data_IF_651496069641
#
_entry.id   IF_651496069641
#
_cell.length_a   1.000
_cell.length_b   1.000
_cell.length_c   1.000
_cell.angle_alpha   90.00
_cell.angle_beta   90.00
_cell.angle_gamma   90.00
#
_symmetry.space_group_name_H-M   'P 1'
#
loop_
_entity.id
_entity.type
_entity.pdbx_description
1 polymer ?
#
# COMPACT_ATOMS: atom_id res chain seq x y z
N UNK A 1 -18.07 -17.46 30.03
CA UNK A 1 -17.31 -18.00 28.34
C UNK A 1 -15.76 -17.27 28.66
N UNK A 2 -14.71 -18.07 29.26
CA UNK A 2 -13.35 -17.37 29.33
C UNK A 2 -13.05 -17.20 27.69
N UNK A 3 -13.35 -16.06 27.07
CA UNK A 3 -13.32 -16.03 25.54
C UNK A 3 -11.88 -16.72 25.05
N UNK A 4 -12.07 -17.64 24.02
CA UNK A 4 -11.19 -18.38 23.53
C UNK A 4 -9.98 -17.76 23.03
N UNK A 5 -10.32 -16.29 22.87
CA UNK A 5 -9.16 -15.75 22.82
C UNK A 5 -7.50 -15.17 23.63
N UNK A 6 -8.23 -15.29 24.99
CA UNK A 6 -7.74 -15.07 26.31
C UNK A 6 -6.60 -16.03 26.19
N UNK A 7 -6.86 -17.42 25.55
CA UNK A 7 -5.96 -18.70 25.48
C UNK A 7 -5.59 -18.78 23.96
N UNK A 8 -5.84 -17.99 22.80
CA UNK A 8 -5.17 -18.30 21.90
C UNK A 8 -3.54 -17.66 21.99
N UNK A 9 -3.10 -19.00 21.46
CA UNK A 9 -1.57 -18.83 21.22
C UNK A 9 -0.43 -17.98 20.09
N UNK A 10 0.31 -17.85 20.39
CA UNK A 10 0.80 -17.72 18.96
C UNK A 10 1.67 -18.86 18.14
N UNK A 11 1.39 -19.13 16.89
CA UNK A 11 1.96 -20.42 15.92
C UNK A 11 3.69 -20.28 15.57
N UNK A 12 4.47 -19.39 16.44
CA UNK A 12 5.96 -19.45 16.66
C UNK A 12 6.79 -19.07 17.32
N UNK A 13 7.46 -19.30 17.57
CA UNK A 13 8.49 -18.94 18.74
C UNK A 13 9.48 -17.68 18.06
N UNK A 14 9.20 -16.35 18.76
CA UNK A 14 9.87 -15.73 18.11
C UNK A 14 11.00 -15.09 19.39
N UNK A 15 12.76 -15.55 18.97
CA UNK A 15 13.61 -15.45 20.20
C UNK A 15 14.39 -13.83 19.48
N UNK A 16 14.92 -13.09 19.98
CA UNK A 16 15.93 -11.23 19.64
C UNK A 16 17.16 -12.11 19.84
N UNK A 17 18.09 -11.70 18.37
CA UNK A 17 19.60 -12.40 18.47
C UNK A 17 19.96 -11.73 19.64
N UNK A 18 20.13 -10.99 20.15
CA UNK A 18 20.43 -10.35 21.56
C UNK A 18 20.02 -11.71 22.58
N UNK A 19 19.30 -12.00 22.72
CA UNK A 19 19.28 -13.12 23.66
C UNK A 19 19.38 -14.14 23.33
N UNK A 20 20.30 -14.43 22.44
CA UNK A 20 21.14 -15.64 21.77
C UNK A 20 21.98 -15.41 23.32
N UNK A 21 22.66 -14.91 23.43
CA UNK A 21 23.82 -14.80 24.21
C UNK A 21 23.74 -15.67 25.66
N UNK A 22 22.67 -15.55 26.14
CA UNK A 22 22.38 -16.50 27.53
C UNK A 22 22.02 -18.14 27.17
N UNK A 23 21.80 -18.56 25.61
CA UNK A 23 21.38 -19.38 25.45
C UNK A 23 23.21 -20.04 25.07
N UNK A 24 23.89 -19.16 24.38
CA UNK A 24 25.26 -19.62 23.62
C UNK A 24 25.98 -20.17 25.23
N UNK A 25 25.70 -19.47 26.31
CA UNK A 25 26.52 -20.17 27.18
C UNK A 25 26.07 -21.59 27.74
N UNK A 26 24.65 -21.86 27.76
CA UNK A 26 24.52 -22.89 27.70
C UNK A 26 25.34 -24.23 27.55
N UNK A 27 25.50 -25.33 27.64
CA UNK A 27 26.09 -26.36 27.35
C UNK A 27 24.45 -26.92 25.80
N UNK A 28 25.57 -27.82 25.12
CA UNK A 28 24.31 -28.06 24.25
C UNK A 28 23.27 -29.10 24.38
N UNK A 29 23.24 -29.34 25.67
CA UNK A 29 22.17 -30.31 26.22
C UNK A 29 20.95 -29.63 26.82
N UNK A 30 21.43 -28.48 27.34
CA UNK A 30 20.88 -28.03 27.90
C UNK A 30 19.84 -26.91 27.08
N UNK A 31 20.91 -26.35 26.32
CA UNK A 31 20.45 -25.43 25.57
C UNK A 31 18.90 -26.22 24.49
N UNK A 32 19.21 -27.42 24.27
CA UNK A 32 18.00 -28.05 23.50
C UNK A 32 17.36 -28.15 24.38
N UNK A 33 17.26 -28.30 25.70
CA UNK A 33 15.98 -28.66 26.73
C UNK A 33 14.96 -27.02 26.95
N UNK A 34 16.26 -26.21 26.85
CA UNK A 34 15.68 -24.76 27.49
C UNK A 34 14.83 -24.71 25.98
N UNK A 35 15.26 -24.58 24.90
CA UNK A 35 14.60 -24.12 23.84
C UNK A 35 13.50 -24.86 23.05
N UNK A 36 13.31 -26.00 24.35
CA UNK A 36 12.10 -26.93 23.90
C UNK A 36 11.03 -26.84 24.91
N UNK A 37 11.33 -26.62 25.66
CA UNK A 37 10.29 -26.29 27.29
C UNK A 37 9.97 -24.31 26.99
N UNK A 38 10.70 -23.54 26.21
CA UNK A 38 10.33 -21.92 25.82
C UNK A 38 8.60 -22.36 24.78
N UNK A 39 9.44 -23.50 23.38
CA UNK A 39 8.36 -24.28 22.66
C UNK A 39 6.73 -24.35 23.07
N UNK A 40 7.25 -25.41 24.19
CA UNK A 40 6.03 -25.80 25.17
C UNK A 40 5.06 -24.37 25.67
N UNK A 41 6.10 -23.26 26.31
CA UNK A 41 5.23 -23.04 26.88
C UNK A 41 4.91 -21.96 25.86
N UNK A 42 5.30 -21.07 25.22
CA UNK A 42 4.54 -20.15 23.88
C UNK A 42 3.29 -21.16 23.58
N UNK A 43 3.56 -22.13 23.11
CA UNK A 43 2.66 -23.20 22.10
C UNK A 43 1.39 -23.34 23.11
N UNK A 44 1.75 -23.66 24.22
CA UNK A 44 0.91 -24.51 25.05
C UNK A 44 0.62 -24.52 26.41
N UNK A 45 1.31 -23.19 26.62
CA UNK A 45 1.09 -22.31 28.06
C UNK A 45 1.64 -23.14 29.00
N UNK A 46 2.24 -24.22 28.77
CA UNK A 46 3.13 -25.12 30.04
C UNK A 46 4.45 -24.68 30.31
N UNK A 47 4.31 -24.39 32.41
CA UNK A 47 5.29 -24.04 32.59
C UNK A 47 6.25 -25.03 32.56
N UNK A 48 7.75 -24.91 32.34
CA UNK A 48 8.64 -25.98 32.81
C UNK A 48 8.82 -26.32 33.85
N UNK A 49 8.77 -27.33 34.00
CA UNK A 49 8.73 -28.80 35.27
C UNK A 49 10.13 -28.96 34.67
N UNK A 50 11.14 -29.46 35.61
CA UNK A 50 12.49 -29.84 35.86
C UNK A 50 13.51 -29.82 35.65
N UNK A 51 13.57 -28.40 35.15
CA UNK A 51 14.83 -27.71 34.86
C UNK A 51 15.91 -27.25 35.76
N UNK A 52 17.31 -27.82 35.60
CA UNK A 52 18.53 -27.58 36.57
C UNK A 52 18.78 -25.96 36.51
N UNK A 53 19.29 -25.35 37.64
CA UNK A 53 19.44 -24.26 38.17
C UNK A 53 19.66 -22.95 37.38
N UNK A 54 20.69 -23.42 36.26
CA UNK A 54 21.20 -22.36 35.01
C UNK A 54 19.92 -22.65 33.88
N UNK A 55 19.58 -23.90 33.73
CA UNK A 55 18.42 -23.52 32.74
C UNK A 55 17.35 -22.84 33.07
N UNK A 56 16.46 -22.85 34.43
CA UNK A 56 15.94 -21.90 34.95
C UNK A 56 16.19 -20.70 35.06
N UNK A 57 17.04 -20.18 35.26
CA UNK A 57 17.79 -18.87 35.05
C UNK A 57 17.72 -18.40 33.74
N UNK A 58 18.10 -19.29 32.25
CA UNK A 58 17.96 -18.87 31.58
C UNK A 58 16.81 -18.91 30.50
N UNK A 59 15.64 -19.69 30.83
CA UNK A 59 13.97 -19.53 31.07
C UNK A 59 13.59 -18.23 31.78
N UNK A 60 13.89 -17.86 32.92
CA UNK A 60 13.14 -16.59 33.57
C UNK A 60 13.89 -15.26 32.90
N UNK A 61 14.91 -15.21 32.87
CA UNK A 61 15.85 -14.08 31.44
C UNK A 61 14.75 -14.22 30.29
N UNK A 62 14.34 -15.01 29.61
CA UNK A 62 13.80 -15.09 28.61
C UNK A 62 12.14 -14.75 28.86
N UNK A 63 11.64 -15.29 29.82
CA UNK A 63 10.09 -14.92 30.47
C UNK A 63 8.96 -14.17 30.00
N UNK A 64 9.62 -13.03 30.21
CA UNK A 64 9.47 -11.61 30.29
C UNK A 64 9.30 -11.11 28.68
N UNK A 65 10.20 -11.92 27.90
CA UNK A 65 9.51 -11.46 26.83
C UNK A 65 9.13 -12.33 25.66
N UNK A 66 8.85 -13.86 26.02
CA UNK A 66 7.75 -14.70 25.60
C UNK A 66 6.20 -14.43 26.24
N UNK A 67 6.26 -13.38 27.07
CA UNK A 67 4.65 -12.93 27.52
C UNK A 67 4.81 -12.21 26.88
N UNK A 68 5.52 -11.11 26.69
CA UNK A 68 5.38 -9.80 25.63
C UNK A 68 4.69 -10.16 24.34
N UNK A 69 5.27 -11.48 23.87
CA UNK A 69 5.18 -11.95 22.57
C UNK A 69 3.85 -12.62 22.47
N UNK A 70 3.25 -13.45 23.47
CA UNK A 70 2.07 -13.95 23.86
C UNK A 70 0.87 -12.95 23.89
N UNK A 71 1.23 -11.40 24.29
CA UNK A 71 -0.01 -10.58 24.65
C UNK A 71 0.15 -9.68 23.18
N UNK A 72 1.17 -9.36 22.74
CA UNK A 72 1.36 -8.70 21.62
C UNK A 72 0.28 -9.39 20.22
N UNK A 73 0.73 -11.12 20.49
CA UNK A 73 -0.58 -11.90 19.55
C UNK A 73 -2.12 -11.22 19.84
N UNK A 74 -2.22 -11.60 21.28
CA UNK A 74 -3.64 -11.97 21.45
C UNK A 74 -4.18 -10.45 21.42
N UNK A 75 -3.49 -9.52 21.51
CA UNK A 75 -4.06 -7.83 21.12
C UNK A 75 -4.21 -7.91 19.87
N UNK A 76 -3.27 -8.60 18.79
CA UNK A 76 -3.53 -8.62 17.26
C UNK A 76 -5.28 -9.20 17.29
N UNK A 77 -4.73 -10.73 17.73
CA UNK A 77 -5.79 -10.86 16.95
C UNK A 77 -7.58 -10.12 17.16
N UNK A 78 -7.29 -9.41 18.78
CA UNK A 78 -8.45 -8.97 19.31
C UNK A 78 -8.36 -7.53 17.93
N UNK A 79 -7.85 -7.21 17.43
CA UNK A 79 -7.55 -5.70 16.95
C UNK A 79 -8.14 -6.06 15.33
N UNK A 80 -7.69 -7.15 14.93
CA UNK A 80 -8.36 -7.62 13.57
C UNK A 80 -9.84 -8.17 13.81
N UNK A 81 -10.68 -9.23 14.62
CA UNK A 81 -11.37 -9.53 15.06
C UNK A 81 -12.47 -8.31 15.22
N UNK A 82 -12.09 -6.73 15.69
CA UNK A 82 -13.10 -5.71 16.01
C UNK A 82 -13.08 -4.87 14.73
N UNK A 83 -11.42 -5.12 13.98
CA UNK A 83 -11.80 -4.29 12.49
C UNK A 83 -12.98 -5.55 11.48
N UNK A 84 -12.88 -6.66 11.55
CA UNK A 84 -13.88 -7.38 11.42
C UNK A 84 -15.19 -7.12 11.42
N UNK A 85 -15.55 -7.43 12.48
CA UNK A 85 -17.01 -6.67 13.27
C UNK A 85 -17.22 -5.50 13.01
N UNK A 86 -16.09 -4.62 12.50
CA UNK A 86 -16.77 -3.13 12.05
C UNK A 86 -16.60 -3.22 10.38
N UNK A 87 -17.13 -4.19 9.78
CA UNK A 87 -17.30 -4.66 8.18
C UNK A 87 -15.95 -4.61 7.25
N UNK A 88 -15.92 -5.02 6.32
CA UNK A 88 -15.58 -4.90 5.10
C UNK A 88 -16.84 -4.37 4.60
N UNK A 89 -16.81 -3.94 3.04
CA UNK A 89 -17.46 -3.50 2.18
C UNK A 89 -19.37 -3.99 2.67
N UNK A 90 -20.04 -2.90 3.26
CA UNK A 90 -21.59 -3.61 4.01
C UNK A 90 -22.35 -3.96 2.60
N UNK A 91 -22.61 -5.21 2.90
CA UNK A 91 -23.48 -5.61 1.88
C UNK A 91 -24.68 -5.21 1.34
N UNK A 92 -25.25 -4.97 0.29
CA UNK A 92 -26.32 -4.07 0.17
C UNK A 92 -27.37 -4.69 0.54
N UNK A 93 -28.46 -4.21 1.57
CA UNK A 93 -29.60 -4.38 1.95
C UNK A 93 -30.47 -4.72 1.01
N UNK A 94 -31.97 -5.14 0.73
CA UNK A 94 -32.62 -4.11 -0.61
C UNK A 94 -33.19 -3.14 0.05
N UNK A 95 -33.47 -2.74 1.14
CA UNK A 95 -34.25 -1.46 1.29
C UNK A 95 -32.95 -0.35 0.72
N UNK A 96 -31.58 -0.30 0.57
CA UNK A 96 -31.08 0.50 -0.40
C UNK A 96 -31.44 0.03 -1.75
N UNK A 97 -31.95 -0.71 -2.38
CA UNK A 97 -31.87 -0.74 -3.97
C UNK A 97 -33.01 0.47 -3.78
N UNK A 98 -34.21 0.72 -2.86
CA UNK A 98 -35.35 1.53 -3.77
C UNK A 98 -35.26 2.94 -3.09
N UNK A 99 -33.96 3.46 -2.65
CA UNK A 99 -33.54 4.74 -3.03
C UNK A 99 -32.41 5.35 -3.92
N UNK A 100 -32.79 4.32 -5.25
CA UNK A 100 -31.40 4.72 -5.85
C UNK A 100 -32.19 4.99 -7.61
N UNK A 101 -33.69 4.84 -7.09
CA UNK A 101 -34.82 5.16 -8.14
C UNK A 101 -35.50 6.31 -8.68
N UNK A 102 -35.39 7.37 -7.54
CA UNK A 102 -35.80 8.69 -7.70
C UNK A 102 -34.89 9.65 -7.40
N UNK A 103 -33.66 9.98 -7.14
CA UNK A 103 -32.95 11.14 -7.36
C UNK A 103 -31.61 10.87 -7.81
N UNK A 104 -31.78 11.24 -9.12
CA UNK A 104 -30.49 11.32 -9.82
C UNK A 104 -30.19 12.19 -10.34
N UNK A 105 -29.36 13.25 -8.59
CA UNK A 105 -28.91 14.68 -8.15
C UNK A 105 -27.89 14.56 -7.15
N UNK A 106 -26.69 14.34 -7.20
CA UNK A 106 -25.37 13.71 -6.40
C UNK A 106 -25.41 13.15 -5.63
N UNK A 107 -24.06 12.32 -5.73
CA UNK A 107 -23.92 10.87 -4.83
C UNK A 107 -23.84 11.53 -3.11
N UNK A 108 -24.53 10.61 -2.67
CA UNK A 108 -24.41 10.53 -1.06
C UNK A 108 -23.21 10.28 -0.46
N UNK A 109 -22.30 11.46 -0.42
CA UNK A 109 -21.12 11.04 0.19
C UNK A 109 -21.47 10.32 1.41
N UNK A 110 -20.45 9.18 2.05
CA UNK A 110 -20.48 8.93 3.13
C UNK A 110 -19.71 10.24 3.97
N UNK A 111 -20.88 10.18 4.95
CA UNK A 111 -20.31 11.71 5.58
C UNK A 111 -19.63 11.76 7.15
N UNK A 112 -19.33 10.76 6.99
CA UNK A 112 -18.77 9.89 8.66
C UNK A 112 -17.30 9.87 8.20
N UNK A 113 -16.63 10.90 8.89
CA UNK A 113 -14.88 10.56 8.77
C UNK A 113 -14.82 9.32 9.27
N UNK A 114 -13.83 8.64 8.51
CA UNK A 114 -13.03 7.57 9.07
C UNK A 114 -12.69 7.72 10.64
N UNK A 115 -12.84 7.26 11.59
CA UNK A 115 -11.91 7.35 12.66
C UNK A 115 -10.88 6.63 12.86
N UNK A 116 -10.05 7.40 13.45
CA UNK A 116 -8.23 6.86 12.86
C UNK A 116 -8.75 5.07 13.52
N UNK A 117 -8.14 4.27 12.17
CA UNK A 117 -7.71 3.10 12.31
C UNK A 117 -7.00 3.03 13.57
N UNK A 118 -6.95 2.46 14.51
CA UNK A 118 -5.54 1.76 15.48
C UNK A 118 -4.82 1.13 14.48
N UNK A 119 -3.63 1.41 14.07
CA UNK A 119 -2.93 0.52 13.44
C UNK A 119 -2.43 -0.53 14.56
N UNK A 120 -2.19 -1.79 14.73
CA UNK A 120 -1.66 -2.95 15.08
C UNK A 120 -0.31 -2.56 15.50
N UNK A 121 0.31 -2.28 17.02
CA UNK A 121 1.22 -1.54 17.03
C UNK A 121 1.92 -2.97 16.47
N UNK A 122 3.15 -2.29 15.10
CA UNK A 122 4.23 -2.74 15.26
C UNK A 122 5.22 -3.40 16.53
N UNK A 123 5.24 -4.17 16.36
CA UNK A 123 6.42 -4.98 17.71
C UNK A 123 7.73 -3.95 17.95
N UNK A 124 7.89 -3.13 18.46
CA UNK A 124 9.28 -2.74 18.55
C UNK A 124 9.58 -3.10 19.72
N UNK A 125 11.43 -4.03 18.89
CA UNK A 125 12.24 -4.57 19.45
C UNK A 125 12.87 -3.71 20.24
N UNK A 126 12.09 -3.97 21.59
CA UNK A 126 13.22 -3.14 23.23
C UNK A 126 14.11 -3.90 23.07
N UNK A 127 15.58 -3.73 22.39
CA UNK A 127 16.73 -3.74 22.57
C UNK A 127 17.02 -2.97 23.81
N UNK A 128 17.27 -4.07 25.30
CA UNK A 128 17.80 -3.72 26.25
C UNK A 128 19.48 -3.61 26.39
N UNK A 129 19.64 -2.34 25.73
CA UNK A 129 21.19 -2.06 26.39
C UNK A 129 21.01 -1.43 27.30
N UNK A 130 21.85 -2.28 28.95
CA UNK A 130 21.71 -1.52 30.01
C UNK A 130 22.45 -0.82 29.91
N UNK A 131 22.35 0.46 29.48
CA UNK A 131 23.03 1.74 30.25
C UNK A 131 22.04 2.93 30.82
N UNK A 132 21.73 2.56 32.11
CA UNK A 132 21.83 3.75 32.79
C UNK A 132 22.52 4.43 32.67
N UNK A 133 22.33 5.61 32.49
CA UNK A 133 22.95 7.14 32.40
C UNK A 133 21.73 7.98 32.78
N UNK A 134 21.33 8.27 33.94
CA UNK A 134 20.98 9.50 34.82
C UNK A 134 22.01 10.39 35.30
N UNK A 135 22.32 11.49 34.48
CA UNK A 135 22.12 12.73 34.94
C UNK A 135 21.40 13.82 33.15
N UNK A 136 21.14 14.75 34.49
CA UNK A 136 21.25 16.51 33.94
C UNK A 136 20.47 16.69 32.50
N UNK A 137 19.52 17.26 32.69
CA UNK A 137 18.38 18.90 32.25
C UNK A 137 19.88 19.85 31.69
N UNK A 138 19.96 19.16 29.99
CA UNK A 138 19.81 20.78 29.41
C UNK A 138 20.84 20.59 28.07
N UNK A 139 19.91 20.27 26.97
CA UNK A 139 20.27 20.76 25.39
C UNK A 139 18.81 20.92 24.47
N UNK A 140 18.75 22.05 24.15
CA UNK A 140 17.98 22.39 23.13
C UNK A 140 16.68 21.51 22.61
N UNK A 141 15.63 21.52 22.53
CA UNK A 141 14.63 20.45 21.75
C UNK A 141 15.22 21.08 20.19
N UNK A 142 15.59 20.80 19.23
CA UNK A 142 15.63 20.16 18.07
C UNK A 142 14.44 19.65 17.61
N UNK A 143 13.41 20.56 17.11
CA UNK A 143 11.80 20.07 16.97
C UNK A 143 11.95 18.86 15.81
N UNK A 144 10.91 18.20 15.71
CA UNK A 144 10.72 17.08 14.52
C UNK A 144 10.26 18.03 13.41
N UNK A 145 11.73 18.03 12.33
CA UNK A 145 11.65 18.77 11.53
C UNK A 145 10.11 18.50 10.49
N UNK A 146 9.44 18.87 10.22
CA UNK A 146 7.89 18.84 9.67
C UNK A 146 8.16 18.27 7.97
N UNK A 147 7.79 17.09 8.44
CA UNK A 147 7.78 16.58 6.93
C UNK A 147 7.01 17.38 6.11
N UNK A 148 7.82 17.98 4.50
CA UNK A 148 7.91 19.24 4.07
C UNK A 148 6.01 18.53 3.08
N UNK A 149 5.21 19.74 3.87
CA UNK A 149 4.31 19.56 3.18
C UNK A 149 4.24 19.91 1.48
N UNK A 150 3.78 19.13 0.47
CA UNK A 150 4.09 19.47 -0.90
C UNK A 150 3.34 20.80 -0.93
N UNK A 151 4.48 21.24 -1.38
CA UNK A 151 4.57 22.62 -2.35
C UNK A 151 4.23 22.56 -3.86
N UNK A 152 2.86 22.86 -4.14
CA UNK A 152 3.18 22.41 -5.61
C UNK A 152 4.14 23.50 -6.46
N UNK A 153 5.02 23.51 -7.48
CA UNK A 153 5.52 24.25 -7.82
C UNK A 153 5.29 25.30 -8.90
N UNK A 154 6.16 26.23 -9.86
CA UNK A 154 5.52 26.89 -10.27
C UNK A 154 6.13 26.87 -11.56
N UNK A 155 4.74 27.33 -12.30
CA UNK A 155 5.44 27.25 -13.83
C UNK A 155 6.82 26.76 -14.07
N UNK A 156 7.51 28.44 -14.09
CA UNK A 156 8.72 28.24 -14.62
C UNK A 156 9.89 26.98 -14.02
N UNK A 157 9.40 26.05 -12.94
CA UNK A 157 10.00 25.27 -12.51
C UNK A 157 10.10 23.64 -13.48
N UNK A 158 8.35 23.87 -13.83
CA UNK A 158 8.41 22.95 -14.58
C UNK A 158 8.83 22.54 -15.69
N UNK A 159 8.71 23.80 -16.22
CA UNK A 159 9.49 24.44 -17.63
C UNK A 159 11.22 23.88 -17.46
N UNK A 160 11.85 24.13 -16.65
CA UNK A 160 13.07 23.66 -16.62
C UNK A 160 13.56 22.62 -16.39
N UNK A 161 12.46 21.83 -15.35
CA UNK A 161 12.47 20.12 -15.65
C UNK A 161 12.46 19.05 -16.60
N UNK A 162 11.65 19.93 -17.14
CA UNK A 162 10.86 19.18 -18.44
C UNK A 162 11.82 19.51 -19.76
N UNK A 163 12.49 20.60 -19.45
CA UNK A 163 13.90 20.94 -20.38
C UNK A 163 15.37 20.06 -20.18
N UNK A 164 15.17 19.92 -19.05
CA UNK A 164 16.10 19.12 -18.33
C UNK A 164 16.39 17.34 -18.82
N UNK A 165 15.23 16.98 -18.72
CA UNK A 165 14.24 15.69 -19.14
C UNK A 165 14.30 15.31 -20.66
N UNK A 166 14.72 16.37 -21.16
CA UNK A 166 14.48 16.38 -22.93
C UNK A 166 12.95 16.13 -23.00
N UNK A 167 12.10 16.81 -22.85
CA UNK A 167 10.49 17.44 -23.25
C UNK A 167 10.63 18.46 -23.44
N UNK A 168 9.34 18.91 -24.41
CA UNK A 168 8.93 20.52 -24.79
C UNK A 168 8.29 21.48 -23.45
N UNK A 169 8.25 22.62 -23.87
CA UNK A 169 7.95 23.53 -22.90
C UNK A 169 6.24 23.32 -22.95
N UNK A 170 5.60 23.25 -24.55
CA UNK A 170 4.36 22.88 -24.90
C UNK A 170 3.84 21.79 -23.60
N UNK A 171 4.72 20.46 -23.23
CA UNK A 171 3.97 19.68 -22.75
C UNK A 171 4.48 20.26 -21.35
N UNK A 172 5.37 20.74 -20.80
CA UNK A 172 5.60 21.50 -19.24
C UNK A 172 4.28 21.71 -18.84
N UNK A 173 3.70 23.65 -19.82
CA UNK A 173 2.70 23.76 -19.77
C UNK A 173 1.33 23.03 -19.51
N UNK A 174 1.43 21.86 -20.38
CA UNK A 174 0.08 21.23 -19.94
C UNK A 174 0.31 20.33 -18.87
N UNK A 175 1.28 19.74 -18.53
CA UNK A 175 1.30 19.12 -17.53
C UNK A 175 1.09 19.89 -16.07
N UNK A 176 1.37 21.36 -16.47
CA UNK A 176 1.30 22.31 -15.15
C UNK A 176 -0.69 22.68 -14.75
N UNK A 177 -1.15 22.77 -16.02
CA UNK A 177 -2.49 23.37 -15.73
C UNK A 177 -3.08 21.87 -15.43
N UNK A 178 -2.91 20.39 -16.14
CA UNK A 178 -3.72 19.31 -15.32
C UNK A 178 -3.57 19.43 -14.34
N UNK A 179 -2.28 19.40 -13.12
CA UNK A 179 -2.59 18.92 -11.90
C UNK A 179 -2.62 20.44 -11.50
N UNK A 180 -2.96 21.65 -11.79
CA UNK A 180 -3.36 23.10 -10.96
C UNK A 180 -4.15 22.75 -10.79
N UNK A 181 -5.35 22.43 -12.13
CA UNK A 181 -6.98 22.69 -11.99
C UNK A 181 -7.35 21.69 -11.48
N UNK A 182 -6.60 20.02 -11.02
CA UNK A 182 -7.15 19.08 -9.96
C UNK A 182 -6.33 19.11 -8.72
N UNK A 183 -6.09 20.45 -8.19
CA UNK A 183 -5.77 20.78 -7.09
C UNK A 183 -4.32 19.66 -6.75
N UNK A 184 -3.08 19.20 -7.05
CA UNK A 184 -1.94 19.05 -7.38
C UNK A 184 -2.29 17.42 -6.67
N UNK A 185 -3.30 16.56 -6.90
CA UNK A 185 -3.53 15.45 -6.47
C UNK A 185 -3.45 14.13 -7.48
N UNK A 186 -3.08 13.11 -7.22
CA UNK A 186 -3.39 11.88 -7.96
C UNK A 186 -4.07 11.08 -7.22
N UNK A 187 -5.41 10.68 -8.38
CA UNK A 187 -6.71 10.38 -6.99
C UNK A 187 -6.80 11.13 -6.04
N UNK A 188 -7.55 9.90 -5.20
CA UNK A 188 -8.03 10.80 -4.09
C UNK A 188 -6.54 11.63 -2.88
N UNK A 189 -5.40 11.37 -3.23
CA UNK A 189 -4.59 12.19 -2.15
C UNK A 189 -3.73 12.89 -2.78
N UNK A 190 -3.28 13.68 -2.44
CA UNK A 190 -2.02 14.88 -3.11
C UNK A 190 -0.94 14.36 -3.24
N UNK A 191 -0.71 14.76 -4.29
CA UNK A 191 1.04 14.43 -5.15
C UNK A 191 2.05 14.33 -4.27
N UNK A 192 2.69 13.79 -3.62
CA UNK A 192 4.30 13.86 -3.24
C UNK A 192 5.12 14.21 -3.98
N UNK A 193 5.45 13.63 -5.45
CA UNK A 193 6.72 13.62 -6.33
C UNK A 193 6.48 14.59 -7.38
N UNK A 194 5.85 15.73 -7.93
CA UNK A 194 6.02 16.55 -8.87
C UNK A 194 6.63 16.05 -10.43
N UNK A 195 8.21 15.84 -9.83
CA UNK A 195 9.60 15.56 -10.62
C UNK A 195 8.92 14.04 -11.02
N UNK A 196 8.49 13.13 -10.47
CA UNK A 196 8.28 11.97 -10.77
C UNK A 196 7.26 11.27 -11.76
N UNK A 197 6.24 12.47 -11.52
CA UNK A 197 5.16 12.55 -12.28
C UNK A 197 5.65 13.10 -13.73
N UNK A 198 6.23 13.96 -13.96
CA UNK A 198 6.94 14.89 -14.74
C UNK A 198 7.61 13.72 -15.83
N UNK A 199 8.15 13.28 -15.22
CA UNK A 199 9.19 11.72 -16.00
C UNK A 199 8.58 10.86 -16.66
N UNK A 200 7.17 10.64 -15.95
CA UNK A 200 6.45 9.43 -16.60
C UNK A 200 5.25 10.29 -17.94
N UNK A 201 5.14 11.51 -17.61
CA UNK A 201 4.31 11.96 -18.90
C UNK A 201 5.40 12.39 -19.91
N UNK A 202 6.76 12.60 -20.38
CA UNK A 202 7.46 12.80 -20.56
C UNK A 202 7.91 11.37 -21.50
N UNK A 203 8.13 10.20 -20.88
CA UNK A 203 8.15 8.84 -21.46
C UNK A 203 6.96 8.28 -22.51
N UNK A 204 6.11 8.75 -21.70
CA UNK A 204 4.29 8.03 -22.60
C UNK A 204 4.29 9.06 -23.78
N UNK A 205 4.59 10.73 -23.79
CA UNK A 205 4.51 11.37 -24.96
C UNK A 205 5.59 10.92 -25.81
N UNK A 206 6.78 10.29 -25.38
CA UNK A 206 8.01 10.22 -26.60
C UNK A 206 7.28 8.48 -26.83
N UNK A 207 7.01 7.19 -25.74
CA UNK A 207 6.03 6.54 -26.49
C UNK A 207 5.07 6.85 -27.73
N UNK A 208 4.35 7.86 -27.41
CA UNK A 208 2.75 8.38 -28.49
C UNK A 208 3.29 9.04 -29.87
N UNK A 209 4.54 9.77 -29.52
CA UNK A 209 5.18 10.16 -30.87
C UNK A 209 6.01 8.99 -31.99
N UNK A 210 6.55 8.11 -31.20
CA UNK A 210 6.95 6.48 -31.37
C UNK A 210 5.55 5.93 -32.40
N UNK A 211 4.40 5.83 -31.79
CA UNK A 211 3.10 5.14 -32.49
C UNK A 211 3.05 6.14 -33.50
N UNK A 212 2.73 7.19 -33.45
CA UNK A 212 2.29 8.24 -34.09
C UNK A 212 3.37 8.22 -35.73
N UNK A 213 4.66 7.73 -35.70
CA UNK A 213 5.35 7.81 -36.61
C UNK A 213 5.70 6.40 -36.65
N UNK A 214 4.72 5.46 -36.19
CA UNK A 214 4.95 4.05 -36.80
C UNK A 214 3.65 4.07 -38.26
N UNK A 215 4.27 3.06 -38.99
CA UNK A 215 3.28 2.94 -40.52
C UNK A 215 1.81 2.95 -39.68
N UNK A 216 0.87 3.16 -39.95
CA UNK A 216 -0.39 2.74 -39.48
C UNK A 216 -1.46 2.21 -40.49
N UNK A 217 -1.04 0.92 -40.21
CA UNK A 217 -1.83 0.22 -41.71
C UNK A 217 -1.42 0.29 -43.22
N UNK A 218 -0.15 -0.30 -43.31
CA UNK A 218 -0.14 -0.66 -44.96
C UNK A 218 -0.84 -1.63 -44.91
N UNK A 219 -1.10 -2.79 -44.27
CA UNK A 219 -1.41 -4.10 -44.30
C UNK A 219 -2.66 -3.97 -45.40
N UNK A 220 -4.09 -3.32 -44.96
CA UNK A 220 -4.61 -3.12 -45.56
C UNK A 220 -4.96 -2.57 -46.98
N UNK A 221 -4.44 -1.91 -47.06
CA UNK A 221 -4.04 -1.46 -48.53
C UNK A 221 -3.59 -2.09 -49.91
N UNK A 222 -2.24 -3.50 -48.91
CA UNK A 222 -1.50 -3.78 -49.65
C UNK A 222 -2.30 -5.34 -50.71
N UNK A 223 -4.09 -5.46 -49.75
CA UNK A 223 -4.81 -7.01 -50.48
C UNK A 223 -5.08 -6.12 -51.73
N UNK A 224 -5.63 -5.66 -52.09
CA UNK A 224 -6.23 -5.21 -52.96
C UNK A 224 -5.71 -4.94 -54.64
N UNK A 225 -6.14 -5.88 -55.56
CA UNK A 225 -5.46 -5.91 -57.06
C UNK A 225 -5.52 -4.47 -57.31
N UNK A 226 -4.54 -3.70 -58.53
CA UNK A 226 -4.50 -2.82 -58.70
C UNK A 226 -5.79 -2.44 -60.03
N UNK A 227 -6.80 -3.24 -60.21
CA UNK A 227 -8.27 -3.15 -61.18
C UNK A 227 -8.91 -2.79 -60.28
N UNK A 228 -8.85 -2.75 -58.82
CA UNK A 228 -10.16 -2.33 -58.41
C UNK A 228 -9.76 -0.99 -58.01
N UNK A 229 -8.48 -0.34 -58.35
CA UNK A 229 -8.15 1.02 -57.68
C UNK A 229 -8.76 1.79 -58.46
N UNK A 230 -8.81 2.20 -59.73
CA UNK A 230 -9.48 2.68 -60.72
C UNK A 230 -10.60 2.51 -60.62
N UNK A 231 -11.50 2.05 -60.14
CA UNK A 231 -13.30 2.20 -60.22
C UNK A 231 -13.57 2.33 -58.85
N UNK A 232 -12.98 3.03 -57.81
CA UNK A 232 -13.42 3.91 -56.57
C UNK A 232 -13.77 4.96 -56.56
N UNK A 233 -12.72 5.93 -58.12
CA UNK A 233 -13.72 7.06 -58.37
C UNK A 233 -15.50 7.24 -57.97
N UNK A 234 -16.15 6.16 -58.46
CA UNK A 234 -17.18 6.18 -58.77
C UNK A 234 -18.19 5.69 -57.09
N UNK A 235 -17.68 5.61 -56.11
CA UNK A 235 -18.30 4.95 -55.06
C UNK A 235 -19.01 5.91 -54.80
N UNK A 236 -18.90 7.26 -53.94
CA UNK A 236 -19.85 8.41 -53.78
C UNK A 236 -20.72 8.98 -55.11
N UNK A 237 -20.91 8.37 -56.51
CA UNK A 237 -22.24 8.66 -57.01
C UNK A 237 -22.99 7.73 -57.15
N UNK A 238 -22.57 6.39 -56.67
CA UNK A 238 -23.50 5.42 -56.31
C UNK A 238 -24.14 4.81 -55.12
N UNK A 239 -23.72 5.79 -54.34
CA UNK A 239 -24.42 5.41 -52.77
C UNK A 239 -26.06 5.64 -53.04
N UNK A 240 -26.51 6.78 -53.51
CA UNK A 240 -27.64 7.05 -53.93
C UNK A 240 -28.38 6.38 -54.12
N UNK A 241 -28.33 4.86 -54.99
CA UNK A 241 -28.89 3.53 -55.08
C UNK A 241 -28.92 2.83 -54.54
N UNK A 242 -28.32 3.05 -53.29
CA UNK A 242 -27.96 2.03 -52.20
C UNK A 242 -29.12 2.29 -50.96
N UNK A 243 -29.98 3.06 -51.07
CA UNK A 243 -31.02 3.36 -50.05
C UNK A 243 -32.13 2.55 -50.84
N UNK A 244 -32.45 1.35 -49.98
CA UNK A 244 -33.96 0.83 -50.01
C UNK A 244 -35.03 1.62 -49.60
N UNK A 245 -35.88 2.50 -50.10
CA UNK A 245 -37.10 2.96 -49.97
C UNK A 245 -38.45 1.94 -50.24
N UNK A 246 -38.53 1.18 -48.82
CA UNK A 246 -39.74 1.39 -48.46
C UNK A 246 -39.94 0.58 -47.25
N UNK A 247 -40.62 1.33 -46.17
CA UNK A 247 -41.77 0.74 -45.33
C UNK A 247 -43.02 0.17 -45.95
N UNK A 248 -43.45 -1.28 -45.54
CA UNK A 248 -44.67 -1.53 -44.87
C UNK A 248 -44.66 -2.07 -43.66
#
# INVERSE_FOLDING_TARGET
>A
MVDDIEMARPKGLLIPFDKFVILDILPPEQYKNVLTKMRQYVEHGKEPEGLEPIEQVAFESLRSFMDENIKTYQRSILAHREAGRKGGRPKKTDENQKVFDDNQTEPIGFFEKPNETKRPLKYKVQSTTDTKVSDSSSAEALSPTPKSRFSPPDVETVKSYFAEKGGTEGQAIRFHAYYESNGWKVGRNPMKNWKAAASGWISRDRDEAKKANAPRNRAFMASRPAEEAENAKNFLADAARRRPLKKQ
#
